data_IF_221336342749
#
_entry.id   IF_221336342749
#
_cell.length_a   1.000
_cell.length_b   1.000
_cell.length_c   1.000
_cell.angle_alpha   90.00
_cell.angle_beta   90.00
_cell.angle_gamma   90.00
#
_symmetry.space_group_name_H-M   'P 1'
#
loop_
_entity.id
_entity.type
_entity.pdbx_description
1 polymer ?
#
# COMPACT_ATOMS: atom_id res chain seq x y z
N UNK A 1 -49.76 74.29 -18.67
CA UNK A 1 -49.51 73.29 -17.05
C UNK A 1 -48.92 71.72 -17.50
N UNK A 2 -47.57 71.27 -18.15
CA UNK A 2 -47.20 69.99 -17.97
C UNK A 2 -45.94 69.89 -17.08
N UNK A 3 -46.01 69.22 -15.89
CA UNK A 3 -44.92 69.34 -15.27
C UNK A 3 -43.91 68.18 -15.59
N UNK A 4 -42.53 68.45 -15.62
CA UNK A 4 -41.91 67.74 -15.96
C UNK A 4 -40.99 66.94 -14.81
N UNK A 5 -41.47 65.58 -14.30
CA UNK A 5 -40.66 64.76 -13.52
C UNK A 5 -39.24 64.18 -14.04
N UNK A 6 -38.69 64.57 -13.69
CA UNK A 6 -37.27 64.39 -13.87
C UNK A 6 -37.04 62.57 -13.03
N UNK A 7 -37.18 61.43 -12.86
CA UNK A 7 -36.50 60.60 -11.93
C UNK A 7 -35.21 60.55 -12.22
N UNK A 8 -34.40 60.53 -11.37
CA UNK A 8 -32.88 60.48 -11.78
C UNK A 8 -33.00 59.07 -10.92
N UNK A 9 -33.07 57.55 -11.38
CA UNK A 9 -32.44 56.36 -11.13
C UNK A 9 -31.13 56.22 -10.55
N UNK A 10 -30.85 56.18 -9.15
CA UNK A 10 -29.77 56.13 -8.88
C UNK A 10 -29.18 54.37 -8.97
N UNK A 11 -28.52 53.86 -10.05
CA UNK A 11 -28.18 52.87 -10.52
C UNK A 11 -27.09 52.25 -9.34
N UNK A 12 -27.35 51.74 -8.15
CA UNK A 12 -26.43 51.08 -7.33
C UNK A 12 -25.06 50.31 -8.02
N UNK A 13 -24.50 50.42 -8.90
CA UNK A 13 -23.92 49.17 -9.14
C UNK A 13 -22.80 48.45 -7.94
N UNK A 14 -23.82 47.46 -7.25
CA UNK A 14 -23.33 46.45 -6.88
C UNK A 14 -22.15 45.46 -7.58
N UNK A 15 -20.67 46.19 -6.93
CA UNK A 15 -19.93 45.13 -7.16
C UNK A 15 -19.83 43.42 -6.72
N UNK A 16 -20.46 42.86 -7.01
CA UNK A 16 -20.15 41.29 -6.26
C UNK A 16 -18.34 41.27 -6.36
N UNK A 17 -18.06 41.09 -4.89
CA UNK A 17 -16.53 41.01 -4.68
C UNK A 17 -17.02 39.40 -4.26
N UNK A 18 -16.95 38.52 -5.11
CA UNK A 18 -16.53 36.85 -5.22
C UNK A 18 -15.66 36.60 -3.77
N UNK A 19 -16.30 37.12 -2.98
CA UNK A 19 -14.58 36.43 -1.80
C UNK A 19 -14.66 34.78 -2.30
N UNK A 20 -13.40 34.98 -2.60
CA UNK A 20 -12.61 33.38 -3.05
C UNK A 20 -12.23 33.71 -1.90
N UNK A 21 -12.20 32.57 -1.17
CA UNK A 21 -11.86 31.76 -0.03
C UNK A 21 -10.28 31.46 -0.20
N UNK A 22 -9.19 32.30 0.20
CA UNK A 22 -7.48 32.70 -0.04
C UNK A 22 -7.04 31.43 0.11
N UNK A 23 -6.88 30.44 -1.05
CA UNK A 23 -6.18 29.35 -1.16
C UNK A 23 -4.98 29.59 -0.18
N UNK A 24 -4.63 29.23 1.52
CA UNK A 24 -3.32 29.25 2.42
C UNK A 24 -2.54 28.10 1.85
N UNK A 25 -1.47 28.35 1.54
CA UNK A 25 -0.29 27.44 1.08
C UNK A 25 0.70 27.85 2.11
N UNK A 26 0.51 26.64 2.95
CA UNK A 26 1.06 26.33 3.78
C UNK A 26 1.71 24.66 3.98
N UNK A 27 3.11 24.33 3.46
CA UNK A 27 3.67 23.22 3.38
C UNK A 27 4.30 22.52 5.15
N UNK A 28 3.82 21.58 4.75
CA UNK A 28 4.83 20.19 5.85
C UNK A 28 5.90 20.44 5.98
N UNK A 29 6.76 20.76 6.84
CA UNK A 29 8.32 20.81 6.61
C UNK A 29 8.83 19.38 5.62
N UNK A 30 8.20 18.04 6.71
CA UNK A 30 8.91 17.02 6.10
C UNK A 30 7.87 15.71 6.26
N UNK A 31 7.30 15.19 5.18
CA UNK A 31 6.69 14.19 5.10
C UNK A 31 7.10 13.22 5.24
N UNK A 32 7.11 11.89 5.91
CA UNK A 32 6.95 10.02 5.81
C UNK A 32 6.03 9.46 5.20
N UNK A 33 6.27 9.14 3.95
CA UNK A 33 5.40 8.53 2.95
C UNK A 33 5.71 7.03 2.92
N UNK A 34 4.73 6.14 3.53
CA UNK A 34 4.23 4.66 2.75
C UNK A 34 4.43 4.55 1.42
N UNK A 35 5.09 3.78 0.62
CA UNK A 35 4.40 3.06 -0.39
C UNK A 35 2.94 2.17 -0.10
N UNK A 36 2.65 2.33 -1.38
CA UNK A 36 1.10 1.32 -1.30
C UNK A 36 1.50 0.26 -1.03
N UNK A 37 0.76 -0.63 -0.22
CA UNK A 37 0.85 -2.26 -0.04
C UNK A 37 0.76 -3.14 -1.21
N UNK A 38 -0.44 -2.92 -1.97
CA UNK A 38 -0.46 -3.89 -3.25
C UNK A 38 0.06 -3.48 -4.47
N UNK A 39 0.75 -1.76 -4.78
CA UNK A 39 1.88 -2.33 -6.01
C UNK A 39 2.81 -0.85 -5.00
N UNK A 40 4.21 -1.06 -6.17
CA UNK A 40 5.22 -0.50 -5.52
C UNK A 40 5.05 1.02 -6.57
N UNK A 41 3.87 1.68 -6.16
CA UNK A 41 3.36 2.86 -7.02
C UNK A 41 2.89 3.55 -5.36
N UNK A 42 2.82 5.26 -5.37
CA UNK A 42 2.24 6.06 -4.57
C UNK A 42 2.22 7.20 -5.50
N UNK A 43 0.91 7.70 -5.64
CA UNK A 43 0.22 9.08 -6.23
C UNK A 43 0.52 10.05 -5.05
N UNK A 44 0.82 11.06 -5.05
CA UNK A 44 0.81 12.36 -3.95
C UNK A 44 -0.15 12.79 -4.36
N UNK A 45 -0.98 13.79 -3.76
CA UNK A 45 -1.95 14.64 -3.88
C UNK A 45 -1.70 16.07 -2.78
N UNK A 46 -2.13 17.54 -3.20
CA UNK A 46 -1.46 18.08 -2.82
C UNK A 46 -2.24 18.29 -0.45
N UNK A 47 -3.00 17.21 -0.75
CA UNK A 47 -3.55 17.41 0.79
C UNK A 47 -2.36 16.46 1.56
N UNK A 48 -1.50 15.79 1.25
CA UNK A 48 -0.19 15.02 1.54
C UNK A 48 0.78 16.18 1.94
N UNK A 49 0.38 17.03 1.50
CA UNK A 49 1.71 18.05 1.55
C UNK A 49 1.12 19.11 2.27
N UNK A 50 0.21 19.66 2.56
CA UNK A 50 -0.53 21.49 3.11
C UNK A 50 -1.01 20.91 4.28
N UNK A 51 -0.44 21.99 5.23
CA UNK A 51 -1.14 21.49 6.58
C UNK A 51 -2.80 21.70 6.99
N UNK A 52 -3.14 22.60 6.06
CA UNK A 52 -4.71 22.94 6.05
C UNK A 52 -5.17 23.34 4.51
N UNK A 53 -4.90 22.04 3.99
CA UNK A 53 -5.90 22.29 2.52
C UNK A 53 -6.95 23.05 2.16
N UNK A 54 -7.42 24.35 1.75
CA UNK A 54 -8.36 24.23 1.26
C UNK A 54 -9.14 23.96 -0.27
N UNK A 55 -10.46 23.68 -0.49
CA UNK A 55 -10.82 23.15 -1.81
C UNK A 55 -10.03 24.24 -2.98
N UNK A 56 -9.02 23.77 -3.47
CA UNK A 56 -8.52 24.73 -3.97
C UNK A 56 -7.76 23.93 -5.05
N UNK A 57 -7.69 23.89 -6.41
CA UNK A 57 -6.87 23.54 -7.80
C UNK A 57 -5.50 23.70 -7.16
N UNK A 58 -4.47 22.57 -7.01
CA UNK A 58 -3.36 22.95 -6.61
C UNK A 58 -2.85 21.50 -7.46
N UNK A 59 -1.65 22.24 -7.96
CA UNK A 59 -0.40 21.43 -8.68
C UNK A 59 0.80 20.69 -7.71
N UNK A 60 0.43 19.69 -7.98
CA UNK A 60 2.17 18.99 -6.98
C UNK A 60 2.91 18.74 -8.46
N UNK A 61 4.52 18.85 -7.69
CA UNK A 61 5.34 17.51 -8.72
C UNK A 61 6.38 17.72 -6.83
N UNK A 62 7.36 16.49 -8.08
CA UNK A 62 8.18 15.80 -6.98
C UNK A 62 9.50 15.82 -7.71
N UNK A 63 10.48 16.64 -6.82
CA UNK A 63 11.47 16.67 -7.48
C UNK A 63 12.63 15.12 -7.63
N UNK A 64 13.18 14.90 -8.82
CA UNK A 64 13.87 13.65 -9.02
C UNK A 64 15.17 13.42 -9.08
N UNK A 65 16.16 12.69 -8.23
CA UNK A 65 17.29 12.67 -8.44
C UNK A 65 17.98 12.40 -9.73
N UNK A 66 19.01 12.74 -10.29
CA UNK A 66 19.99 13.17 -11.45
C UNK A 66 20.07 11.65 -12.33
N UNK A 67 19.50 10.43 -11.54
CA UNK A 67 20.01 9.22 -12.00
C UNK A 67 18.68 8.80 -12.04
N UNK A 68 17.13 8.74 -12.11
CA UNK A 68 15.83 8.83 -11.57
C UNK A 68 14.97 8.91 -12.87
N UNK A 69 14.84 8.48 -13.52
CA UNK A 69 13.58 8.94 -14.34
C UNK A 69 12.07 9.51 -13.75
N UNK A 70 12.01 10.89 -14.25
CA UNK A 70 10.60 11.24 -13.41
C UNK A 70 9.34 10.33 -13.89
N UNK A 71 8.63 10.12 -13.10
CA UNK A 71 7.22 8.76 -13.10
C UNK A 71 6.46 10.32 -14.08
N UNK A 72 5.32 9.94 -14.78
CA UNK A 72 4.36 10.18 -15.43
C UNK A 72 3.25 9.55 -14.65
N UNK A 73 2.15 10.34 -13.80
CA UNK A 73 2.27 11.78 -13.81
C UNK A 73 3.02 12.22 -12.36
N UNK A 74 4.39 13.32 -12.63
CA UNK A 74 5.10 13.53 -11.88
C UNK A 74 4.82 13.54 -10.41
N UNK A 75 4.04 13.58 -9.97
CA UNK A 75 3.38 13.32 -8.59
C UNK A 75 4.09 12.10 -8.48
N UNK A 76 4.00 10.78 -9.05
CA UNK A 76 4.21 9.55 -8.62
C UNK A 76 5.64 8.91 -8.11
N UNK A 77 5.54 8.62 -6.86
CA UNK A 77 6.58 7.91 -6.28
C UNK A 77 6.98 6.01 -7.27
N UNK A 78 7.58 5.77 -6.91
CA UNK A 78 8.18 4.42 -7.55
C UNK A 78 9.00 3.72 -7.08
N UNK A 79 9.42 2.39 -7.24
CA UNK A 79 10.57 1.87 -6.24
C UNK A 79 11.70 2.46 -6.55
N UNK A 80 12.23 2.97 -7.75
CA UNK A 80 13.68 4.02 -7.21
C UNK A 80 13.83 5.06 -6.99
N UNK A 81 12.79 5.44 -6.42
CA UNK A 81 12.08 6.58 -5.00
C UNK A 81 12.75 6.23 -3.40
N UNK A 82 12.41 4.09 -3.26
CA UNK A 82 12.31 4.25 -1.95
C UNK A 82 13.74 4.69 -1.32
N UNK A 83 13.71 5.28 0.10
CA UNK A 83 14.72 5.47 1.17
C UNK A 83 15.25 6.59 0.27
N UNK A 84 14.56 7.04 -0.59
CA UNK A 84 14.95 8.81 -1.02
C UNK A 84 14.28 9.77 -0.06
N UNK A 85 15.13 10.67 -0.02
CA UNK A 85 14.02 12.64 0.55
C UNK A 85 14.30 13.09 -0.65
N UNK A 86 13.58 13.57 -1.29
CA UNK A 86 13.05 14.46 -2.32
C UNK A 86 12.82 15.50 -1.91
N UNK A 87 12.43 16.99 -2.11
CA UNK A 87 11.79 17.70 -2.58
C UNK A 87 10.35 17.92 -2.86
N UNK A 88 9.22 18.12 -2.48
CA UNK A 88 8.10 18.56 -3.49
C UNK A 88 8.01 19.78 -3.55
N UNK A 89 7.01 20.18 -4.49
CA UNK A 89 6.50 21.77 -4.74
C UNK A 89 4.99 21.95 -4.62
N UNK A 90 4.21 22.44 -4.15
CA UNK A 90 2.61 22.20 -3.88
C UNK A 90 2.38 24.27 -4.98
N UNK A 91 1.88 24.35 -6.06
CA UNK A 91 1.63 25.50 -6.59
C UNK A 91 0.26 25.73 -6.49
N UNK A 92 0.19 26.82 -6.27
CA UNK A 92 -1.55 27.42 -6.37
C UNK A 92 -1.80 28.26 -8.10
N UNK A 93 -2.01 27.71 -8.84
CA UNK A 93 -2.00 28.21 -10.39
C UNK A 93 -2.96 29.10 -9.93
N UNK A 94 -3.69 29.85 -9.27
CA UNK A 94 -4.21 30.69 -9.22
C UNK A 94 -3.71 32.19 -9.00
N UNK A 95 -2.89 32.43 -7.94
CA UNK A 95 -1.89 33.07 -7.52
C UNK A 95 -0.59 33.15 -8.14
N UNK A 96 -0.15 32.05 -8.69
CA UNK A 96 1.52 31.49 -9.02
C UNK A 96 2.30 31.29 -7.68
N UNK A 97 1.33 31.01 -6.50
CA UNK A 97 2.11 30.90 -5.61
C UNK A 97 2.90 29.61 -5.19
N UNK A 98 3.63 29.66 -4.26
CA UNK A 98 4.50 28.25 -4.35
C UNK A 98 4.75 27.63 -3.00
N UNK A 99 4.73 26.62 -2.17
CA UNK A 99 5.40 26.37 -0.76
C UNK A 99 6.17 24.54 -1.06
N UNK A 100 6.91 24.39 -0.62
CA UNK A 100 7.31 23.28 -0.84
C UNK A 100 8.51 23.08 0.61
N UNK A 101 8.47 21.87 0.65
CA UNK A 101 8.63 21.08 1.96
C UNK A 101 9.68 19.34 1.26
N UNK A 102 10.29 18.52 2.36
CA UNK A 102 10.61 17.37 2.10
C UNK A 102 9.93 16.16 2.53
N UNK A 103 9.49 15.20 1.06
CA UNK A 103 9.14 14.02 1.41
C UNK A 103 10.09 12.69 1.38
N UNK A 104 10.52 12.08 2.48
CA UNK A 104 10.99 10.31 2.36
C UNK A 104 10.10 9.64 2.09
N UNK A 105 10.54 9.02 0.88
CA UNK A 105 9.72 7.82 0.13
C UNK A 105 9.94 6.36 1.13
N UNK A 106 9.26 5.82 1.80
CA UNK A 106 9.73 4.52 2.50
C UNK A 106 8.95 3.19 2.08
N UNK A 107 9.39 2.03 2.37
CA UNK A 107 8.64 0.71 2.54
C UNK A 107 8.32 0.42 3.55
N UNK A 108 6.93 0.43 4.42
CA UNK A 108 6.59 0.05 5.53
C UNK A 108 5.51 -1.09 5.27
N UNK A 109 5.65 -1.85 4.50
CA UNK A 109 4.67 -2.91 4.46
C UNK A 109 5.45 -4.38 4.24
N UNK A 110 5.71 -5.06 5.20
CA UNK A 110 6.07 -6.56 5.21
C UNK A 110 5.63 -7.34 3.83
N UNK A 111 6.20 -8.26 3.47
CA UNK A 111 5.72 -9.49 2.53
C UNK A 111 4.34 -9.85 2.82
N UNK A 112 3.68 -10.49 2.04
CA UNK A 112 2.43 -11.47 2.25
C UNK A 112 2.83 -13.13 2.53
N UNK A 113 2.71 -13.36 4.00
CA UNK A 113 2.66 -14.75 3.92
C UNK A 113 1.92 -15.57 3.40
N UNK A 114 2.76 -16.49 2.63
CA UNK A 114 1.59 -17.80 2.33
C UNK A 114 1.05 -18.61 3.22
N UNK A 115 0.58 -18.55 4.44
CA UNK A 115 -0.11 -19.79 5.21
C UNK A 115 -0.99 -20.13 4.51
N UNK A 116 -1.13 -21.51 4.77
CA UNK A 116 -2.34 -22.07 4.33
C UNK A 116 -2.61 -23.50 4.65
N UNK A 117 -3.60 -22.97 5.41
CA UNK A 117 -4.17 -24.21 6.53
C UNK A 117 -4.79 -25.30 5.51
N UNK A 118 -4.35 -27.06 4.93
CA UNK A 118 -4.70 -28.04 3.96
C UNK A 118 -5.09 -28.96 4.60
N UNK A 119 -5.35 -29.89 4.15
CA UNK A 119 -5.21 -31.25 4.17
C UNK A 119 -4.33 -31.50 3.40
N UNK A 120 -3.06 -32.93 3.41
CA UNK A 120 -2.22 -33.44 2.51
C UNK A 120 -2.27 -34.69 2.43
N UNK A 121 -1.69 -35.57 2.02
CA UNK A 121 -0.76 -36.80 1.58
C UNK A 121 0.26 -36.53 2.72
N UNK A 122 0.60 -38.32 3.17
CA UNK A 122 1.84 -38.35 3.33
C UNK A 122 2.98 -38.11 1.91
N UNK A 123 2.52 -38.38 0.99
CA UNK A 123 3.78 -37.91 -0.21
C UNK A 123 3.57 -36.56 -0.55
N UNK A 124 2.65 -35.63 0.04
CA UNK A 124 3.09 -34.21 -0.08
C UNK A 124 4.17 -33.53 1.06
N UNK A 125 3.73 -34.43 2.38
CA UNK A 125 4.59 -33.88 3.39
C UNK A 125 5.86 -33.74 3.36
N UNK A 126 6.46 -34.39 1.87
CA UNK A 126 8.20 -34.59 1.61
C UNK A 126 8.17 -32.70 1.06
N UNK A 127 6.97 -32.24 0.76
CA UNK A 127 6.95 -30.69 -0.15
C UNK A 127 6.64 -29.63 0.75
N UNK A 128 6.77 -30.51 2.62
CA UNK A 128 6.51 -28.89 3.32
C UNK A 128 7.03 -27.82 3.60
N UNK A 129 8.02 -27.93 2.78
CA UNK A 129 9.22 -26.51 2.51
C UNK A 129 8.38 -25.97 1.01
N UNK A 130 7.67 -26.11 0.69
CA UNK A 130 7.40 -25.88 -1.08
C UNK A 130 6.45 -24.26 -1.08
N UNK A 131 5.77 -24.21 0.36
CA UNK A 131 5.00 -22.85 0.42
C UNK A 131 5.79 -21.70 0.52
N UNK A 132 7.30 -22.22 0.84
CA UNK A 132 7.96 -20.78 0.97
C UNK A 132 8.45 -20.42 -0.54
N UNK A 133 8.00 -20.58 -1.51
CA UNK A 133 7.77 -20.37 -3.00
C UNK A 133 6.98 -19.04 -3.30
N UNK A 134 6.09 -19.27 -2.10
CA UNK A 134 4.81 -18.33 -3.02
C UNK A 134 4.55 -17.37 -2.08
N UNK A 135 5.83 -16.63 -1.33
CA UNK A 135 6.01 -15.49 -0.72
C UNK A 135 6.31 -14.18 -1.51
N UNK A 136 5.21 -13.37 -1.28
CA UNK A 136 5.57 -12.25 -2.32
C UNK A 136 5.59 -10.86 -1.86
N UNK A 137 6.59 -9.95 -2.14
CA UNK A 137 6.33 -8.11 -1.93
C UNK A 137 6.14 -7.39 -3.06
N UNK A 138 5.09 -6.21 -3.07
CA UNK A 138 5.14 -5.38 -3.72
C UNK A 138 6.06 -4.65 -4.14
N UNK A 139 7.34 -4.35 -3.43
CA UNK A 139 8.25 -3.27 -3.14
C UNK A 139 9.59 -3.88 -3.53
N UNK A 140 10.14 -5.13 -3.07
CA UNK A 140 11.33 -5.79 -2.57
C UNK A 140 11.42 -7.31 -3.20
N UNK A 141 12.43 -7.81 -3.01
CA UNK A 141 12.66 -9.16 -3.29
C UNK A 141 12.29 -10.09 -1.29
N UNK A 142 11.50 -10.93 -1.47
CA UNK A 142 11.30 -11.54 -0.21
C UNK A 142 12.15 -12.60 0.22
N UNK A 143 12.63 -12.55 1.23
CA UNK A 143 13.31 -14.24 2.16
C UNK A 143 11.82 -14.56 2.96
N UNK A 144 12.01 -15.86 2.95
CA UNK A 144 10.92 -16.40 4.08
C UNK A 144 11.21 -17.64 4.44
N UNK A 145 11.10 -18.28 5.71
CA UNK A 145 11.35 -19.08 6.35
C UNK A 145 10.62 -19.99 7.04
N UNK A 146 10.56 -21.50 7.62
CA UNK A 146 9.69 -21.92 8.04
C UNK A 146 10.62 -21.97 9.46
N UNK A 147 10.32 -20.88 10.52
CA UNK A 147 10.79 -20.75 11.40
C UNK A 147 10.35 -22.20 12.55
N UNK A 148 9.44 -22.41 12.85
CA UNK A 148 9.11 -23.52 13.27
C UNK A 148 8.02 -24.33 13.07
N UNK A 149 8.24 -26.00 13.30
CA UNK A 149 7.26 -26.80 12.98
C UNK A 149 6.51 -27.82 14.22
N UNK A 150 5.72 -27.81 15.00
CA UNK A 150 5.42 -28.22 15.91
C UNK A 150 4.18 -29.66 15.18
N UNK A 151 4.49 -30.74 15.42
CA UNK A 151 3.81 -32.10 15.25
C UNK A 151 2.91 -32.45 16.35
N UNK A 152 1.59 -33.49 15.97
CA UNK A 152 0.68 -33.48 16.50
C UNK A 152 0.61 -35.20 15.93
N UNK A 153 0.94 -36.03 16.75
CA UNK A 153 0.43 -37.62 16.22
C UNK A 153 -0.36 -38.11 17.00
N UNK A 154 -1.48 -38.86 16.34
CA UNK A 154 -3.02 -39.33 16.39
C UNK A 154 -2.71 -40.61 16.26
N UNK A 155 -1.82 -41.25 16.19
CA UNK A 155 -1.32 -42.51 15.87
C UNK A 155 -1.76 -43.47 15.27
N UNK A 156 -2.23 -44.43 15.22
CA UNK A 156 -2.75 -45.72 14.48
C UNK A 156 -4.06 -46.15 14.12
N UNK A 157 -4.67 -45.58 15.00
CA UNK A 157 -5.96 -45.96 15.82
C UNK A 157 -6.81 -44.58 15.20
N UNK A 158 -6.16 -44.09 15.02
CA UNK A 158 -7.47 -42.59 14.36
C UNK A 158 -7.87 -42.41 13.48
N UNK A 159 -9.57 -42.00 13.27
CA UNK A 159 -9.87 -42.47 12.08
C UNK A 159 -9.74 -41.18 11.03
N UNK A 160 -9.19 -41.71 9.82
CA UNK A 160 -9.05 -40.43 8.55
C UNK A 160 -7.82 -39.85 8.76
N UNK A 161 -7.08 -39.64 10.05
CA UNK A 161 -5.83 -38.52 10.37
C UNK A 161 -4.99 -39.31 10.58
N UNK A 162 -3.52 -38.84 10.67
CA UNK A 162 -2.68 -39.78 10.95
C UNK A 162 -1.92 -38.25 11.65
N UNK A 163 -1.95 -37.17 11.75
CA UNK A 163 -1.11 -36.06 12.51
C UNK A 163 -1.68 -34.93 12.09
N UNK A 164 -0.77 -33.57 12.46
CA UNK A 164 -0.90 -32.25 12.21
C UNK A 164 0.59 -32.24 11.99
N UNK A 165 0.76 -30.95 10.86
CA UNK A 165 1.88 -30.32 11.45
C UNK A 165 1.50 -28.45 11.60
N UNK A 166 2.15 -28.11 12.49
CA UNK A 166 1.52 -26.71 12.69
C UNK A 166 2.89 -26.10 12.15
N UNK A 167 2.90 -25.16 11.28
CA UNK A 167 4.12 -24.43 11.36
C UNK A 167 4.02 -23.13 11.41
N UNK A 168 5.06 -22.34 11.51
CA UNK A 168 5.47 -21.05 12.00
C UNK A 168 5.67 -20.42 10.74
N UNK A 169 5.65 -19.67 10.06
CA UNK A 169 6.36 -18.67 8.85
C UNK A 169 6.59 -17.87 8.94
N UNK A 170 7.47 -17.24 8.26
CA UNK A 170 8.28 -15.67 8.70
C UNK A 170 8.76 -15.10 7.39
N UNK A 171 8.44 -14.19 6.99
CA UNK A 171 8.40 -12.96 6.11
C UNK A 171 9.06 -12.28 5.77
N UNK A 172 10.55 -11.94 5.21
CA UNK A 172 10.76 -10.63 5.69
C UNK A 172 11.31 -10.44 3.89
N UNK A 173 11.76 -8.51 4.09
CA UNK A 173 11.74 -8.14 3.24
C UNK A 173 13.44 -6.98 2.75
N UNK A 174 13.63 -6.23 1.86
CA UNK A 174 15.24 -6.12 1.70
C UNK A 174 15.10 -4.49 2.35
N UNK A 175 14.28 -4.14 3.18
CA UNK A 175 13.92 -2.83 3.55
C UNK A 175 13.86 -3.32 5.34
N UNK A 176 13.80 -4.48 5.43
CA UNK A 176 13.79 -5.32 7.29
C UNK A 176 12.13 -5.14 7.56
N UNK A 177 11.08 -4.55 6.93
CA UNK A 177 9.41 -4.92 7.39
C UNK A 177 9.56 -6.65 6.82
N UNK A 178 8.37 -7.00 7.85
CA UNK A 178 8.46 -8.86 7.92
C UNK A 178 6.93 -9.07 8.49
N UNK A 179 6.54 -10.04 7.89
CA UNK A 179 5.25 -10.43 8.51
C UNK A 179 5.65 -12.14 9.09
N UNK A 180 4.85 -13.09 9.71
CA UNK A 180 4.27 -14.18 10.17
C UNK A 180 3.36 -14.38 10.32
N UNK A 181 2.90 -15.89 10.10
CA UNK A 181 1.91 -16.52 10.65
C UNK A 181 1.54 -18.17 11.12
N UNK A 182 1.02 -18.35 11.21
CA UNK A 182 1.05 -20.17 11.25
C UNK A 182 -0.44 -20.79 10.84
N UNK A 183 0.00 -21.69 10.38
CA UNK A 183 -0.94 -22.63 9.19
C UNK A 183 -0.47 -23.87 10.26
N UNK A 184 -1.71 -24.75 10.14
CA UNK A 184 -2.08 -26.35 10.42
C UNK A 184 -2.50 -27.26 8.95
N UNK A 185 -0.95 -27.95 8.82
CA UNK A 185 -0.87 -29.78 7.74
C UNK A 185 -1.98 -30.19 8.16
N UNK A 186 -2.93 -30.95 7.73
CA UNK A 186 -3.68 -32.24 8.31
C UNK A 186 -2.82 -33.24 7.42
N UNK A 187 -2.33 -34.45 7.95
CA UNK A 187 -2.30 -35.40 7.20
C UNK A 187 -2.85 -36.48 7.60
N UNK A 188 -3.95 -36.80 6.27
CA UNK A 188 -4.70 -37.66 6.09
C UNK A 188 -3.95 -39.19 5.77
N UNK A 189 -4.77 -40.48 6.75
CA UNK A 189 -4.67 -41.32 6.07
C UNK A 189 -5.06 -42.12 4.85
N UNK A 190 -3.70 -42.38 4.19
CA UNK A 190 -4.19 -42.56 2.85
C UNK A 190 -5.10 -44.18 3.45
N UNK A 191 -6.50 -44.03 2.64
CA UNK A 191 -6.80 -45.25 2.24
C UNK A 191 -6.89 -46.14 1.13
N UNK A 192 -6.17 -46.95 1.36
CA UNK A 192 -5.87 -47.85 -0.11
C UNK A 192 -7.29 -47.99 -0.33
N UNK A 193 -7.56 -47.64 -1.58
CA UNK A 193 -8.61 -48.76 -1.94
C UNK A 193 -8.42 -50.08 -2.26
N UNK A 194 -8.81 -51.10 -1.79
CA UNK A 194 -8.80 -52.59 -2.00
C UNK A 194 -8.90 -52.71 -3.17
N UNK A 195 -8.28 -52.59 -4.05
CA UNK A 195 -8.92 -52.98 -5.33
C UNK A 195 -8.88 -55.00 -5.15
N UNK A 196 -9.95 -54.87 -4.71
CA UNK A 196 -10.43 -56.99 -4.27
C UNK A 196 -10.27 -57.24 -5.88
N UNK A 197 -9.35 -57.63 -6.50
CA UNK A 197 -9.12 -58.30 -7.52
C UNK A 197 -10.20 -59.32 -7.63
N UNK A 198 -11.04 -59.25 -8.55
CA UNK A 198 -11.95 -60.26 -8.97
C UNK A 198 -11.19 -61.48 -9.01
N UNK A 199 -12.33 -62.61 -8.26
CA UNK A 199 -10.97 -64.23 -8.00
C UNK A 199 -11.36 -64.73 -9.54
#
# INVERSE_FOLDING_TARGET
MKKFLLFFALFTLSIFSKLTAQCILVCNDHVHASMNADDCYRDFIADDFLENPGDCGYEVVLSYPFQVAPCIPPTRANRDLLGYTVVYQVKDPATNNSCWGYVTIEDKTGPLVPCKSTTISCFQLAAINQVTAEAKDNCSDVSNVISNITWKDYGCDSVGILGLAIRNIQTSDAWGNGNTCTDTLTIRKMCWIVYVAPA
#
